data_IF_256672757938
#
_entry.id   IF_256672757938
#
_cell.length_a   1.000
_cell.length_b   1.000
_cell.length_c   1.000
_cell.angle_alpha   90.00
_cell.angle_beta   90.00
_cell.angle_gamma   90.00
#
_symmetry.space_group_name_H-M   'P 1'
#
loop_
_entity.id
_entity.type
_entity.pdbx_description
1 polymer ?
#
# COMPACT_ATOMS: atom_id res chain seq x y z
N UNK A 1 15.30 -17.31 16.20
CA UNK A 1 14.47 -16.13 17.16
C UNK A 1 12.78 -16.61 16.36
N UNK A 2 11.92 -17.21 17.19
CA UNK A 2 10.89 -17.42 17.33
C UNK A 2 9.75 -15.84 16.39
N UNK A 3 9.37 -16.70 15.29
CA UNK A 3 8.41 -15.67 14.66
C UNK A 3 7.75 -14.58 15.40
N UNK A 4 7.37 -13.51 15.41
CA UNK A 4 5.89 -12.88 16.15
C UNK A 4 4.72 -13.03 15.42
N UNK A 5 3.93 -13.91 16.62
CA UNK A 5 2.91 -13.66 16.51
C UNK A 5 2.14 -12.79 15.75
N UNK A 6 1.00 -13.01 15.73
CA UNK A 6 -0.17 -11.80 15.30
C UNK A 6 -0.64 -11.15 16.30
N UNK A 7 -0.63 -11.44 17.86
CA UNK A 7 -0.98 -10.96 18.78
C UNK A 7 0.39 -10.12 19.08
N UNK A 8 1.19 -10.49 18.98
CA UNK A 8 2.87 -9.36 19.32
C UNK A 8 2.92 -8.50 18.53
N UNK A 9 2.33 -8.77 17.12
CA UNK A 9 2.41 -7.85 15.85
C UNK A 9 1.21 -6.00 16.28
N UNK A 10 -0.16 -7.12 16.48
CA UNK A 10 -1.30 -6.05 17.34
C UNK A 10 -0.74 -5.16 18.35
N UNK A 11 -0.02 -5.85 18.93
CA UNK A 11 0.54 -4.69 20.46
C UNK A 11 1.85 -4.17 19.91
N UNK A 12 2.13 -4.00 18.47
CA UNK A 12 3.03 -3.15 18.37
C UNK A 12 4.20 -3.93 17.95
N UNK A 13 4.79 -5.06 19.34
CA UNK A 13 5.83 -6.14 19.20
C UNK A 13 6.37 -6.65 18.18
N UNK A 14 7.65 -6.16 17.68
CA UNK A 14 8.16 -6.53 16.45
C UNK A 14 7.48 -5.67 15.03
N UNK A 15 6.72 -4.78 14.82
CA UNK A 15 5.84 -4.60 14.06
C UNK A 15 6.99 -4.22 12.38
N UNK A 16 6.95 -4.36 11.72
CA UNK A 16 7.74 -4.33 10.23
C UNK A 16 7.33 -2.64 10.32
N UNK A 17 6.27 -2.29 9.90
CA UNK A 17 5.22 -1.14 9.63
C UNK A 17 5.25 0.10 10.35
N UNK A 18 6.02 -0.50 11.83
CA UNK A 18 6.24 0.82 12.77
C UNK A 18 7.66 1.69 12.22
N UNK A 19 7.95 3.25 12.73
CA UNK A 19 9.30 3.50 12.12
C UNK A 19 10.13 3.12 13.09
N UNK A 20 10.96 3.02 12.93
CA UNK A 20 11.63 3.13 11.52
C UNK A 20 11.56 1.91 10.75
N UNK A 21 11.17 1.83 8.99
CA UNK A 21 11.11 0.88 8.45
C UNK A 21 12.40 0.31 7.55
N UNK A 22 12.77 -0.08 8.49
CA UNK A 22 14.09 -0.32 7.39
C UNK A 22 14.04 -1.51 6.46
N UNK A 23 13.31 -2.45 7.50
CA UNK A 23 13.19 -4.01 6.47
C UNK A 23 12.51 -3.62 5.47
N UNK A 24 11.46 -3.40 5.77
CA UNK A 24 10.22 -3.11 4.24
C UNK A 24 10.85 -2.37 3.37
N UNK A 25 11.94 -1.44 3.14
CA UNK A 25 12.06 -0.99 1.98
C UNK A 25 13.24 -1.87 1.28
N UNK A 26 13.45 -2.92 1.78
CA UNK A 26 14.12 -4.68 1.02
C UNK A 26 13.11 -4.75 -0.42
N UNK A 27 11.64 -4.77 -0.35
CA UNK A 27 10.99 -5.10 -1.67
C UNK A 27 9.69 -3.89 -1.55
N UNK A 28 9.71 -2.88 -0.91
CA UNK A 28 8.84 -1.94 -1.23
C UNK A 28 9.95 -0.26 -1.81
N UNK A 29 9.55 0.38 -2.22
CA UNK A 29 10.35 1.64 -2.46
C UNK A 29 9.51 2.70 -1.90
N UNK A 30 9.82 3.58 -1.12
CA UNK A 30 9.03 5.13 -0.70
C UNK A 30 8.98 6.12 -2.03
N UNK A 31 7.81 5.69 -1.99
CA UNK A 31 7.11 7.13 -3.05
C UNK A 31 7.30 8.80 -2.38
N UNK A 32 6.86 8.72 -1.51
CA UNK A 32 6.61 10.04 -0.55
C UNK A 32 6.49 9.76 1.47
N UNK A 33 6.52 10.65 1.95
CA UNK A 33 6.02 10.81 2.78
C UNK A 33 5.11 11.68 2.99
N UNK A 34 4.11 11.56 3.63
CA UNK A 34 2.84 12.52 3.62
C UNK A 34 2.56 12.75 4.90
N UNK A 35 1.26 13.59 5.25
CA UNK A 35 0.85 14.24 6.60
C UNK A 35 0.90 13.16 7.62
N UNK A 36 -0.28 11.63 7.47
CA UNK A 36 0.30 10.75 8.32
C UNK A 36 0.22 9.63 7.68
N UNK A 37 0.76 9.72 6.83
CA UNK A 37 0.87 8.26 6.08
C UNK A 37 2.50 8.34 5.19
N UNK A 38 3.41 7.23 4.68
CA UNK A 38 4.10 6.90 3.89
C UNK A 38 3.31 6.48 2.91
N UNK A 39 3.87 6.30 1.43
CA UNK A 39 3.34 5.99 0.60
C UNK A 39 4.61 4.84 -0.16
N UNK A 40 4.30 3.51 -0.62
CA UNK A 40 5.05 2.78 -0.41
C UNK A 40 4.56 2.27 -2.15
N UNK A 41 5.57 1.75 -3.13
CA UNK A 41 5.40 1.25 -4.32
C UNK A 41 6.22 -0.52 -3.88
N UNK A 42 5.62 -1.30 -3.92
CA UNK A 42 6.02 -2.98 -3.73
C UNK A 42 7.02 -2.83 -5.43
N UNK A 43 7.61 -3.90 -4.48
CA UNK A 43 8.33 -4.25 -6.02
C UNK A 43 7.42 -5.44 -7.16
N UNK A 44 6.19 -5.97 -6.79
CA UNK A 44 5.31 -6.80 -7.46
C UNK A 44 4.29 -5.90 -7.87
N UNK A 45 4.28 -5.22 -9.04
CA UNK A 45 3.59 -4.61 -9.79
C UNK A 45 3.12 -5.03 -11.05
N UNK A 46 2.45 -6.62 -10.39
CA UNK A 46 1.15 -6.97 -11.24
C UNK A 46 0.13 -5.73 -11.89
N UNK A 47 -0.30 -5.45 -11.05
CA UNK A 47 -1.30 -4.05 -11.12
C UNK A 47 -0.08 -2.68 -11.19
N UNK A 48 -0.02 -2.18 -12.31
CA UNK A 48 0.94 -1.47 -12.75
C UNK A 48 0.66 -0.35 -11.82
N UNK A 49 0.89 0.48 -10.60
CA UNK A 49 1.43 2.00 -9.78
C UNK A 49 0.53 1.48 -8.35
N UNK A 50 0.04 0.08 -8.15
CA UNK A 50 -0.41 -0.96 -6.57
C UNK A 50 0.83 -0.25 -5.86
N UNK A 51 -0.08 0.44 -4.45
CA UNK A 51 1.61 1.21 -3.48
C UNK A 51 0.55 0.83 -2.49
N UNK A 52 1.07 1.26 -1.35
CA UNK A 52 0.48 -0.03 -0.18
C UNK A 52 0.55 1.75 0.70
N UNK A 53 -0.08 2.18 1.11
CA UNK A 53 -0.02 3.69 2.20
C UNK A 53 -0.30 2.92 3.80
N UNK A 54 1.05 3.11 4.80
CA UNK A 54 1.36 2.99 5.86
C UNK A 54 1.19 4.47 6.54
N UNK A 55 0.10 3.67 7.71
CA UNK A 55 0.40 5.05 8.73
C UNK A 55 1.18 5.49 9.71
N UNK A 56 1.31 6.41 10.09
CA UNK A 56 2.60 6.38 10.47
C UNK A 56 3.19 7.17 11.92
N UNK A 57 1.60 8.19 12.32
CA UNK A 57 1.92 8.96 13.69
C UNK A 57 2.24 7.63 15.01
N UNK A 58 1.55 6.65 14.90
CA UNK A 58 2.02 5.59 16.08
C UNK A 58 1.06 3.91 15.63
N UNK A 59 1.62 3.63 16.04
CA UNK A 59 0.97 2.18 16.16
C UNK A 59 -0.38 1.70 15.99
N UNK A 60 -1.30 1.57 15.34
CA UNK A 60 -2.43 1.60 15.10
C UNK A 60 -3.17 0.23 14.14
N UNK A 61 -3.46 -0.25 14.57
CA UNK A 61 -4.91 -1.73 13.95
C UNK A 61 -5.75 -1.67 13.46
N UNK A 62 -6.85 -0.75 13.88
CA UNK A 62 -8.39 -0.17 13.38
C UNK A 62 -8.52 0.89 13.22
N UNK A 63 -9.37 1.20 12.40
CA UNK A 63 -9.54 2.95 12.58
C UNK A 63 -10.27 3.21 13.16
N UNK A 64 -10.85 2.42 13.99
CA UNK A 64 -11.86 3.01 14.95
C UNK A 64 -10.75 3.62 16.10
N UNK A 65 -9.77 3.46 16.08
CA UNK A 65 -8.59 3.73 17.05
C UNK A 65 -7.86 5.37 17.17
N UNK A 66 -8.46 5.89 15.69
CA UNK A 66 -7.93 6.83 15.05
C UNK A 66 -8.98 8.07 15.86
N UNK A 67 -7.74 9.16 16.53
CA UNK A 67 -8.64 9.87 16.45
C UNK A 67 -9.40 11.21 15.15
N UNK A 68 -10.57 11.66 15.05
CA UNK A 68 -10.96 12.54 14.33
C UNK A 68 -10.00 13.17 13.68
N UNK A 69 -9.01 14.13 13.78
CA UNK A 69 -7.97 14.69 13.37
C UNK A 69 -6.99 13.58 12.10
N UNK A 70 -6.42 12.72 13.28
CA UNK A 70 -5.93 11.49 12.83
C UNK A 70 -6.70 10.90 11.10
N UNK A 71 -7.29 10.30 11.55
CA UNK A 71 -8.30 10.39 10.40
C UNK A 71 -8.85 11.20 9.48
N UNK A 72 -8.69 12.40 9.22
CA UNK A 72 -8.95 13.16 8.22
C UNK A 72 -7.63 13.46 7.75
N UNK A 73 -6.49 13.64 8.53
CA UNK A 73 -4.94 13.24 8.01
C UNK A 73 -4.78 12.30 6.90
N UNK A 74 -5.16 10.98 7.69
CA UNK A 74 -5.17 10.06 6.54
C UNK A 74 -5.97 9.29 5.33
N UNK A 75 -6.90 10.07 5.53
CA UNK A 75 -8.03 9.85 4.82
C UNK A 75 -7.67 10.94 3.53
N UNK A 76 -7.31 12.43 3.84
CA UNK A 76 -6.55 13.04 2.78
C UNK A 76 -5.43 13.02 2.36
N UNK A 77 -4.42 12.19 2.93
CA UNK A 77 -3.59 11.63 2.38
C UNK A 77 -4.00 10.14 1.06
N UNK A 78 -4.71 9.86 1.75
CA UNK A 78 -5.33 8.39 1.09
C UNK A 78 -6.08 9.16 -0.75
N UNK A 79 -6.84 10.45 -0.78
CA UNK A 79 -7.34 10.96 -2.15
C UNK A 79 -5.67 11.32 -2.80
N UNK A 80 -5.13 11.84 -1.91
CA UNK A 80 -4.25 12.40 -2.81
C UNK A 80 -2.95 11.44 -3.38
N UNK A 81 -3.07 10.09 -2.82
CA UNK A 81 -2.40 8.74 -3.86
C UNK A 81 -2.81 8.63 -4.74
N UNK A 82 -4.56 8.18 -4.35
CA UNK A 82 -5.82 8.04 -5.13
C UNK A 82 -5.07 8.77 -6.70
N UNK A 83 -5.16 10.24 -6.31
CA UNK A 83 -5.49 11.06 -7.45
C UNK A 83 -4.08 11.07 -7.90
N UNK A 84 -2.84 11.12 -7.60
CA UNK A 84 -1.46 10.77 -8.38
C UNK A 84 -1.59 9.20 -9.05
N UNK A 85 -2.14 8.41 -8.40
CA UNK A 85 -1.91 6.72 -9.18
C UNK A 85 -3.15 7.02 -10.60
N UNK A 86 -4.05 7.69 -10.70
CA UNK A 86 -5.01 7.69 -11.76
C UNK A 86 -4.63 8.64 -12.67
N UNK A 87 -3.90 10.05 -12.34
CA UNK A 87 -3.02 10.67 -13.41
C UNK A 87 -1.94 10.04 -13.95
N UNK A 88 -1.27 9.13 -13.16
CA UNK A 88 0.26 8.21 -13.67
C UNK A 88 -0.20 7.00 -14.57
N UNK A 89 -1.18 6.69 -13.70
CA UNK A 89 -1.24 5.31 -14.06
C UNK A 89 -2.29 5.23 -15.09
N UNK A 90 -3.72 5.58 -15.29
CA UNK A 90 -4.68 6.07 -16.44
C UNK A 90 -5.56 4.57 -15.90
N UNK A 91 -6.08 4.04 -14.62
CA UNK A 91 -6.75 3.13 -15.06
C UNK A 91 -8.31 3.18 -14.70
N UNK A 92 -8.67 2.05 -15.16
CA UNK A 92 -9.90 1.92 -15.45
C UNK A 92 -10.94 2.00 -14.61
N UNK A 93 -10.62 1.64 -13.14
CA UNK A 93 -11.24 1.63 -11.93
C UNK A 93 -10.17 1.74 -10.61
N UNK A 94 -10.57 2.15 -9.66
CA UNK A 94 -9.40 1.92 -8.12
C UNK A 94 -10.43 1.14 -7.20
N UNK A 95 -9.14 -0.04 -6.61
CA UNK A 95 -9.91 -0.33 -5.86
C UNK A 95 -9.17 -0.13 -4.10
N UNK A 96 -9.34 0.04 -2.97
CA UNK A 96 -8.90 0.41 -1.78
C UNK A 96 -9.41 -0.21 -1.04
N UNK A 97 -7.92 -1.03 0.25
CA UNK A 97 -8.39 -2.00 1.02
C UNK A 97 -7.91 -1.68 2.11
N UNK A 98 -8.37 -1.95 3.12
CA UNK A 98 -7.30 -2.27 4.43
C UNK A 98 -7.89 -3.65 4.80
N UNK A 99 -6.50 -4.40 5.06
CA UNK A 99 -6.84 -5.85 5.32
C UNK A 99 -6.81 -6.13 6.70
N UNK A 100 -5.24 -5.96 7.36
CA UNK A 100 -4.61 -5.93 8.62
C UNK A 100 -4.55 -7.77 9.22
N UNK A 101 -5.09 -8.13 8.75
CA UNK A 101 -4.92 -10.26 9.04
C UNK A 101 -3.53 -10.44 9.31
N UNK A 102 -2.77 -10.01 8.50
CA UNK A 102 -1.33 -10.61 8.41
C UNK A 102 -0.45 -9.81 9.09
N UNK A 103 -0.87 -8.35 8.66
CA UNK A 103 0.53 -7.40 9.19
C UNK A 103 -0.73 -6.40 10.01
N UNK A 104 -1.01 -6.01 11.31
CA UNK A 104 -2.09 -5.73 11.73
C UNK A 104 -1.36 -4.32 12.00
N UNK A 105 -1.25 -3.95 11.39
CA UNK A 105 -0.96 -2.17 11.22
C UNK A 105 -1.66 -0.99 10.66
N UNK A 106 -2.04 -0.19 10.50
CA UNK A 106 -3.16 0.56 9.72
C UNK A 106 -2.09 1.08 8.15
N UNK A 107 -2.72 0.00 7.14
CA UNK A 107 -2.33 0.26 5.71
C UNK A 107 -3.93 0.41 5.13
N UNK A 108 -3.21 1.00 4.02
CA UNK A 108 -3.98 0.94 2.79
C UNK A 108 -3.57 0.55 1.47
N UNK A 109 -3.64 -0.56 0.54
CA UNK A 109 -3.40 -1.38 -0.49
C UNK A 109 -4.46 -0.23 -1.73
N UNK A 110 -3.74 0.50 -2.19
CA UNK A 110 -4.48 1.29 -3.04
C UNK A 110 -4.11 0.60 -4.54
N UNK A 111 -5.17 0.19 -5.28
CA UNK A 111 -4.76 -0.97 -6.42
C UNK A 111 -5.42 -0.22 -7.53
N UNK A 112 -4.88 0.27 -8.41
CA UNK A 112 -5.65 0.59 -9.88
C UNK A 112 -5.89 -0.93 -10.81
N UNK A 113 -7.23 -0.81 -11.27
CA UNK A 113 -7.59 -1.86 -11.41
C UNK A 113 -7.74 -1.66 -13.04
N UNK A 114 -7.62 -2.66 -13.97
CA UNK A 114 -7.82 -2.19 -15.39
C UNK A 114 -8.51 -3.86 -16.19
N UNK A 115 -9.58 -3.18 -17.06
CA UNK A 115 -10.46 -4.20 -17.87
C UNK A 115 -9.80 -5.47 -18.06
N UNK A 116 -8.70 -5.22 -18.53
CA UNK A 116 -7.66 -6.89 -18.60
C UNK A 116 -6.47 -7.53 -17.60
N UNK A 117 -6.81 -6.57 -16.55
CA UNK A 117 -6.11 -7.03 -15.55
C UNK A 117 -6.42 -8.89 -15.15
N UNK A 118 -7.26 -9.11 -15.70
CA UNK A 118 -7.69 -11.02 -15.25
C UNK A 118 -8.22 -11.46 -14.55
N UNK A 119 -9.10 -10.31 -14.01
CA UNK A 119 -9.82 -10.07 -12.30
C UNK A 119 -10.86 -9.18 -12.80
N UNK A 120 -11.03 -9.06 -13.82
CA UNK A 120 -12.01 -7.74 -13.15
C UNK A 120 -13.33 -8.00 -12.97
N UNK A 121 -13.87 -7.83 -11.88
CA UNK A 121 -14.66 -8.06 -10.89
C UNK A 121 -15.11 -8.84 -9.80
N UNK A 122 -13.45 -9.38 -9.77
CA UNK A 122 -13.01 -9.64 -8.26
C UNK A 122 -11.92 -8.91 -7.39
N UNK A 123 -11.78 -9.30 -6.05
CA UNK A 123 -10.97 -8.59 -5.02
C UNK A 123 -9.42 -9.08 -5.86
N UNK A 124 -8.39 -8.46 -5.83
CA UNK A 124 -7.37 -9.41 -6.05
C UNK A 124 -7.09 -10.83 -5.24
N UNK A 125 -7.51 -10.62 -4.08
CA UNK A 125 -7.12 -11.68 -2.99
C UNK A 125 -7.71 -12.64 -3.06
N UNK A 126 -8.78 -12.71 -3.96
CA UNK A 126 -10.10 -14.29 -4.45
C UNK A 126 -9.34 -15.60 -4.74
N UNK A 127 -9.34 -15.98 -3.61
CA UNK A 127 -8.28 -17.48 -3.51
C UNK A 127 -8.72 -18.75 -4.72
N UNK A 128 -10.06 -18.45 -5.57
CA UNK A 128 -10.24 -19.04 -6.78
C UNK A 128 -9.54 -18.74 -7.74
N UNK A 129 -8.31 -17.74 -7.85
CA UNK A 129 -7.83 -17.80 -8.54
C UNK A 129 -6.07 -17.91 -8.61
N UNK A 130 -5.72 -18.68 -9.78
CA UNK A 130 -4.83 -19.36 -9.96
C UNK A 130 -3.40 -18.08 -9.12
N UNK A 131 -2.48 -18.40 -8.66
CA UNK A 131 -1.85 -17.59 -8.05
C UNK A 131 -0.70 -16.58 -9.40
N UNK A 132 -1.12 -15.91 -9.53
CA UNK A 132 -0.98 -15.29 -10.61
C UNK A 132 0.52 -14.85 -10.16
N UNK A 133 1.47 -14.78 -11.60
CA UNK A 133 3.36 -15.12 -11.06
C UNK A 133 3.38 -13.08 -10.71
N UNK A 134 4.14 -12.66 -10.10
CA UNK A 134 4.72 -11.39 -9.16
C UNK A 134 5.07 -11.16 -10.53
N UNK A 135 4.82 -9.81 -11.23
CA UNK A 135 5.18 -8.87 -12.06
C UNK A 135 6.37 -7.99 -11.81
N UNK A 136 8.15 -8.66 -11.90
CA UNK A 136 8.69 -7.02 -11.43
C UNK A 136 8.98 -6.29 -13.09
N UNK A 137 8.55 -5.11 -12.62
CA UNK A 137 9.13 -4.16 -14.06
C UNK A 137 10.81 -4.23 -13.78
N UNK A 138 11.03 -3.99 -15.15
CA UNK A 138 12.49 -3.52 -15.78
C UNK A 138 12.82 -2.46 -14.67
N UNK A 139 14.12 -2.27 -14.63
CA UNK A 139 14.89 -0.89 -13.76
C UNK A 139 13.86 0.45 -14.14
N UNK A 140 14.64 0.68 -15.47
CA UNK A 140 14.34 1.79 -16.40
C UNK A 140 12.50 2.09 -16.28
N UNK A 141 11.55 1.19 -16.10
CA UNK A 141 10.04 0.95 -16.40
C UNK A 141 9.40 1.57 -15.03
N UNK A 142 10.62 0.61 -13.83
CA UNK A 142 10.18 1.08 -12.58
C UNK A 142 10.76 2.72 -11.93
N UNK A 143 11.69 2.99 -12.42
CA UNK A 143 12.03 4.77 -12.08
C UNK A 143 11.13 5.28 -13.10
N UNK A 144 10.79 5.15 -14.21
CA UNK A 144 9.90 6.32 -14.64
C UNK A 144 8.55 6.17 -13.80
N UNK A 145 7.95 4.85 -13.70
CA UNK A 145 6.69 5.10 -13.23
C UNK A 145 6.69 5.60 -11.57
N UNK A 146 8.13 5.34 -10.93
CA UNK A 146 8.33 6.39 -9.63
C UNK A 146 8.32 7.90 -9.54
N UNK A 147 8.76 8.62 -11.26
CA UNK A 147 9.23 9.43 -11.09
C UNK A 147 7.69 10.09 -11.80
N UNK A 148 6.43 9.30 -12.25
CA UNK A 148 5.61 10.31 -12.67
C UNK A 148 4.69 9.86 -11.24
N UNK A 149 4.41 9.27 -10.26
CA UNK A 149 3.53 9.04 -9.18
C UNK A 149 4.48 10.47 -8.68
N UNK A 150 5.65 10.13 -8.50
CA UNK A 150 6.12 11.29 -7.35
C UNK A 150 5.64 13.07 -8.02
N UNK A 151 5.24 12.60 -9.02
CA UNK A 151 5.20 14.22 -9.80
C UNK A 151 3.83 14.63 -10.01
N UNK A 152 2.90 14.05 -10.05
CA UNK A 152 1.26 13.64 -9.60
C UNK A 152 1.02 13.79 -8.27
N UNK A 153 2.14 14.29 -7.08
CA UNK A 153 1.48 14.40 -5.69
C UNK A 153 1.57 15.89 -5.66
#
# INVERSE_FOLDING_TARGET
>A
MAQATWDDLAAGRGCAFDLPRADVTANWELVARLTASSWYLPVNQMYRGHGVLVFDPRHATRLDELSTAEWHAYAADLHRVVTAIVAACKPDHMNVETLGNVMPHLHWHVIPRYKRDGRWGQPIWAQDVKAQPERKLADDDRARLLAALRAAL
#
